data_IF_698114911504
#
_entry.id   IF_698114911504
#
_cell.length_a   1.000
_cell.length_b   1.000
_cell.length_c   1.000
_cell.angle_alpha   90.00
_cell.angle_beta   90.00
_cell.angle_gamma   90.00
#
_symmetry.space_group_name_H-M   'P 1'
#
loop_
_entity.id
_entity.type
_entity.pdbx_description
1 polymer ?
#
# COMPACT_ATOMS: atom_id res chain seq x y z
N UNK A 1 -24.53 -50.29 26.65
CA UNK A 1 -23.40 -49.34 27.18
C UNK A 1 -22.80 -48.30 26.17
N UNK A 2 -22.74 -48.55 24.43
CA UNK A 2 -21.51 -48.25 23.91
C UNK A 2 -22.45 -46.96 23.25
N UNK A 3 -23.69 -46.80 23.05
CA UNK A 3 -24.55 -45.80 22.45
C UNK A 3 -24.38 -44.67 22.87
N UNK A 4 -24.43 -44.14 24.36
CA UNK A 4 -24.44 -43.49 25.56
C UNK A 4 -22.89 -42.01 24.93
N UNK A 5 -22.09 -42.98 24.60
CA UNK A 5 -20.65 -42.17 24.43
C UNK A 5 -20.91 -41.72 23.02
N UNK A 6 -21.71 -42.07 22.17
CA UNK A 6 -21.78 -41.73 19.99
C UNK A 6 -22.64 -40.43 20.54
N UNK A 7 -23.79 -40.32 21.46
CA UNK A 7 -24.53 -39.30 21.61
C UNK A 7 -24.40 -38.35 22.02
N UNK A 8 -23.45 -38.50 23.27
CA UNK A 8 -22.65 -37.24 23.89
C UNK A 8 -21.40 -36.62 23.63
N UNK A 9 -20.50 -37.20 22.49
CA UNK A 9 -19.73 -36.46 21.71
C UNK A 9 -20.25 -35.85 20.37
N UNK A 10 -21.43 -36.22 20.24
CA UNK A 10 -22.07 -35.46 18.85
C UNK A 10 -22.52 -34.46 19.48
N UNK A 11 -23.52 -34.22 20.70
CA UNK A 11 -23.74 -33.28 21.34
C UNK A 11 -22.30 -31.98 21.36
N UNK A 12 -21.58 -32.59 22.12
CA UNK A 12 -20.76 -31.89 22.42
C UNK A 12 -19.58 -31.06 20.76
N UNK A 13 -20.19 -31.48 20.41
CA UNK A 13 -18.84 -31.18 18.97
C UNK A 13 -20.11 -29.80 18.15
N UNK A 14 -21.75 -30.40 18.38
CA UNK A 14 -22.53 -29.21 17.76
C UNK A 14 -22.73 -28.34 18.93
N UNK A 15 -22.68 -28.04 19.99
CA UNK A 15 -22.27 -27.00 20.99
C UNK A 15 -21.21 -25.99 20.90
N UNK A 16 -19.98 -26.60 20.16
CA UNK A 16 -18.88 -25.79 19.88
C UNK A 16 -18.60 -25.35 18.52
N UNK A 17 -19.09 -25.81 17.81
CA UNK A 17 -19.57 -25.47 16.33
C UNK A 17 -19.93 -23.43 16.56
N UNK A 18 -20.46 -22.95 16.87
CA UNK A 18 -20.72 -21.28 17.07
C UNK A 18 -19.24 -20.70 17.80
N UNK A 19 -18.81 -20.99 18.45
CA UNK A 19 -17.78 -20.86 18.94
C UNK A 19 -16.65 -20.31 18.02
N UNK A 20 -16.00 -21.47 16.70
CA UNK A 20 -15.89 -21.11 15.68
C UNK A 20 -16.23 -20.19 14.54
N UNK A 21 -17.59 -19.76 14.58
CA UNK A 21 -17.78 -18.56 13.44
C UNK A 21 -17.18 -16.88 13.82
N UNK A 22 -15.88 -16.99 13.76
CA UNK A 22 -15.25 -15.74 14.05
C UNK A 22 -14.81 -15.64 12.57
N UNK A 23 -15.25 -15.28 11.53
CA UNK A 23 -15.07 -14.97 10.24
C UNK A 23 -16.35 -14.19 9.62
N UNK A 24 -16.58 -13.09 10.66
CA UNK A 24 -16.89 -11.93 9.92
C UNK A 24 -15.75 -11.05 9.90
N UNK A 25 -15.10 -11.51 8.47
CA UNK A 25 -13.44 -10.30 8.38
C UNK A 25 -13.54 -9.37 8.66
N UNK A 26 -11.82 -9.29 9.53
CA UNK A 26 -11.82 -8.40 10.29
C UNK A 26 -12.06 -7.11 9.77
N UNK A 27 -12.68 -6.06 10.85
CA UNK A 27 -13.21 -4.84 9.89
C UNK A 27 -11.60 -4.06 9.47
N UNK A 28 -12.09 -4.33 8.14
CA UNK A 28 -11.01 -3.23 7.15
C UNK A 28 -11.68 -1.93 7.14
N UNK A 29 -11.16 -0.81 7.91
CA UNK A 29 -11.34 0.35 7.64
C UNK A 29 -10.21 0.87 7.08
N UNK A 30 -10.74 0.95 6.11
CA UNK A 30 -9.77 1.71 4.99
C UNK A 30 -8.99 2.94 5.38
N UNK A 31 -8.03 2.42 6.23
CA UNK A 31 -7.45 4.02 6.61
C UNK A 31 -7.27 4.50 5.97
N UNK A 32 -6.55 3.97 4.58
CA UNK A 32 -5.40 4.91 3.34
C UNK A 32 -6.49 4.96 2.10
N UNK A 33 -7.70 5.04 1.96
CA UNK A 33 -8.21 5.10 0.96
C UNK A 33 -8.23 4.21 -0.80
N UNK A 34 -9.28 3.64 -0.89
CA UNK A 34 -9.01 2.94 -2.16
C UNK A 34 -8.21 2.48 -3.83
N UNK A 35 -7.22 2.63 -3.14
CA UNK A 35 -5.91 2.49 -3.73
C UNK A 35 -4.47 2.43 -3.08
N UNK A 36 -4.96 1.42 -2.06
CA UNK A 36 -3.69 0.89 -0.97
C UNK A 36 -3.20 -0.59 -2.00
N UNK A 37 -2.02 -0.67 -2.38
CA UNK A 37 -0.06 0.27 -1.95
C UNK A 37 -0.30 1.15 -3.04
N UNK A 38 -0.88 0.93 -4.69
CA UNK A 38 -0.49 1.80 -5.77
C UNK A 38 -0.26 3.79 -5.51
N UNK A 39 -1.06 4.28 -4.45
CA UNK A 39 -0.20 5.26 -4.35
C UNK A 39 0.95 5.80 -3.55
N UNK A 40 0.97 4.81 -2.38
CA UNK A 40 2.52 4.81 -1.66
C UNK A 40 3.89 4.37 -2.79
N UNK A 41 3.40 3.50 -3.86
CA UNK A 41 4.65 3.26 -4.58
C UNK A 41 4.66 4.46 -5.26
N UNK A 42 3.70 4.99 -5.95
CA UNK A 42 3.51 6.23 -6.31
C UNK A 42 4.70 7.45 -6.04
N UNK A 43 4.23 7.46 -5.21
CA UNK A 43 4.76 9.01 -3.83
C UNK A 43 6.44 8.39 -3.77
N UNK A 44 6.51 7.34 -3.63
CA UNK A 44 8.14 6.44 -3.62
C UNK A 44 8.14 6.82 -4.59
N UNK A 45 7.94 6.19 -5.43
CA UNK A 45 9.15 6.48 -7.22
C UNK A 45 9.12 7.70 -7.44
N UNK A 46 8.21 8.81 -7.58
CA UNK A 46 8.29 10.15 -7.43
C UNK A 46 9.36 10.85 -6.38
N UNK A 47 9.56 10.64 -5.33
CA UNK A 47 10.38 11.11 -4.18
C UNK A 47 12.13 10.44 -5.00
N UNK A 48 11.87 9.71 -5.42
CA UNK A 48 13.51 8.73 -6.08
C UNK A 48 13.58 9.51 -7.57
N UNK A 49 12.73 9.63 -8.31
CA UNK A 49 12.68 10.69 -9.30
C UNK A 49 13.44 12.37 -8.90
N UNK A 50 12.93 12.85 -8.12
CA UNK A 50 13.17 14.01 -7.49
C UNK A 50 14.45 14.51 -6.72
N UNK A 51 14.85 12.98 -6.53
CA UNK A 51 16.35 12.93 -5.47
C UNK A 51 17.28 12.97 -6.49
N UNK A 52 17.07 11.63 -7.59
CA UNK A 52 17.91 11.31 -8.74
C UNK A 52 18.26 12.52 -9.41
N UNK A 53 17.13 13.34 -9.82
CA UNK A 53 17.30 14.70 -10.71
C UNK A 53 17.99 15.82 -9.47
N UNK A 54 17.83 16.21 -7.94
CA UNK A 54 18.38 16.38 -7.53
C UNK A 54 20.32 16.06 -7.42
N UNK A 55 20.30 14.86 -7.36
CA UNK A 55 22.08 14.54 -7.76
C UNK A 55 22.24 15.21 -8.59
N UNK A 56 21.73 14.67 -9.93
CA UNK A 56 22.45 15.50 -11.39
C UNK A 56 22.85 17.19 -10.89
N UNK A 57 21.51 17.79 -10.96
CA UNK A 57 21.99 19.23 -10.81
C UNK A 57 23.20 19.64 -10.40
N UNK A 58 23.27 18.86 -8.99
CA UNK A 58 24.48 19.04 -8.16
C UNK A 58 26.04 18.91 -9.14
N UNK A 59 25.62 17.58 -9.14
CA UNK A 59 26.68 17.27 -10.34
C UNK A 59 27.25 17.64 -11.36
N UNK A 60 26.15 18.31 -12.13
CA UNK A 60 26.45 18.88 -12.96
C UNK A 60 26.34 20.84 -13.04
N UNK A 61 26.95 21.29 -11.61
CA UNK A 61 26.69 22.15 -10.77
C UNK A 61 25.23 23.25 -11.58
N UNK A 62 24.65 22.60 -11.90
CA UNK A 62 23.30 23.62 -12.24
C UNK A 62 22.84 23.61 -11.17
N UNK A 63 22.67 22.97 -10.45
CA UNK A 63 22.33 23.56 -8.35
C UNK A 63 22.28 25.22 -7.97
N UNK A 64 23.90 25.78 -9.06
CA UNK A 64 24.05 27.39 -8.31
C UNK A 64 23.40 28.08 -9.21
N UNK A 65 23.16 27.55 -10.60
CA UNK A 65 22.08 28.83 -11.14
C UNK A 65 20.39 28.72 -11.06
N UNK A 66 19.64 27.76 -10.55
CA UNK A 66 18.68 27.86 -9.86
C UNK A 66 17.96 28.14 -9.00
N UNK A 67 17.23 29.60 -8.51
CA UNK A 67 17.13 30.03 -7.19
C UNK A 67 15.66 29.02 -6.69
N UNK A 68 15.45 28.26 -7.26
CA UNK A 68 14.37 27.58 -6.65
C UNK A 68 14.55 25.76 -7.26
N UNK A 69 15.43 25.47 -6.85
CA UNK A 69 15.99 24.08 -7.01
C UNK A 69 15.12 22.76 -6.32
N UNK A 70 14.54 23.35 -5.21
CA UNK A 70 13.90 22.43 -4.94
C UNK A 70 12.27 22.10 -5.48
N UNK A 71 11.60 23.32 -6.12
CA UNK A 71 10.67 23.46 -6.82
C UNK A 71 10.64 22.52 -8.22
N UNK A 72 12.08 23.17 -9.19
CA UNK A 72 12.23 22.00 -9.93
C UNK A 72 12.30 20.76 -10.40
N UNK A 73 13.02 20.09 -8.69
CA UNK A 73 13.19 18.51 -8.48
C UNK A 73 11.80 17.86 -7.94
N UNK A 74 11.15 18.74 -7.43
CA UNK A 74 9.90 18.01 -6.98
C UNK A 74 8.85 18.07 -7.92
N UNK A 75 8.86 19.08 -9.12
CA UNK A 75 7.93 19.06 -10.10
C UNK A 75 8.69 18.04 -11.28
N UNK A 76 9.64 17.45 -11.11
CA UNK A 76 10.08 16.40 -11.70
C UNK A 76 9.56 15.15 -11.66
N UNK A 77 10.27 14.87 -10.13
CA UNK A 77 9.65 14.07 -9.30
C UNK A 77 8.24 13.63 -9.48
N UNK A 78 7.28 14.73 -9.49
CA UNK A 78 5.72 14.57 -9.85
C UNK A 78 5.62 14.18 -11.05
N UNK A 79 6.00 14.46 -12.09
CA UNK A 79 6.06 14.58 -13.73
C UNK A 79 6.46 12.47 -13.92
N UNK A 80 7.31 12.25 -13.15
CA UNK A 80 8.08 10.97 -12.85
C UNK A 80 6.67 9.96 -12.20
N UNK A 81 6.22 10.23 -11.21
CA UNK A 81 4.99 9.76 -10.81
C UNK A 81 3.86 9.70 -11.62
N UNK A 82 3.67 10.95 -12.11
CA UNK A 82 2.40 10.95 -12.81
C UNK A 82 2.80 9.86 -14.23
N UNK A 83 3.59 10.10 -14.73
CA UNK A 83 4.35 9.02 -16.10
C UNK A 83 3.75 7.75 -15.59
N UNK A 84 4.58 7.24 -14.41
CA UNK A 84 4.39 6.20 -13.53
C UNK A 84 2.73 5.33 -13.18
N UNK A 85 2.13 6.29 -12.89
CA UNK A 85 0.49 6.07 -12.75
C UNK A 85 0.30 5.97 -13.82
N UNK A 86 0.07 6.67 -15.05
CA UNK A 86 -0.25 6.64 -16.34
C UNK A 86 -0.12 5.29 -16.93
N UNK A 87 1.30 5.02 -17.13
CA UNK A 87 2.23 3.58 -17.49
C UNK A 87 1.32 2.27 -16.76
N UNK A 88 1.34 2.16 -15.79
CA UNK A 88 0.95 1.16 -14.30
C UNK A 88 -0.51 1.21 -14.42
N UNK A 89 -1.49 2.07 -13.96
CA UNK A 89 -2.66 1.92 -13.98
C UNK A 89 -3.74 2.02 -15.31
N UNK A 90 -3.39 2.95 -16.43
CA UNK A 90 -3.75 2.71 -17.86
C UNK A 90 -4.93 4.38 -17.38
N UNK A 91 -4.65 5.25 -16.71
CA UNK A 91 -5.61 6.59 -16.34
C UNK A 91 -4.94 7.41 -17.38
#
# INVERSE_FOLDING_TARGET
>A
MRQSHFAVRSTLVLLAVPGLCGCAGAPSIPIAGAYFPAWLLCALIGVLGAAIARALFVMSGVAQLLPLQLFVCSAIGAAVAALFLWAWVGL
#
